data_IF_238428440815
#
_entry.id   IF_238428440815
#
_cell.length_a   1.000
_cell.length_b   1.000
_cell.length_c   1.000
_cell.angle_alpha   90.00
_cell.angle_beta   90.00
_cell.angle_gamma   90.00
#
_symmetry.space_group_name_H-M   'P 1'
#
loop_
_entity.id
_entity.type
_entity.pdbx_description
1 polymer ?
#
# COMPACT_ATOMS: atom_id res chain seq x y z
N UNK A 1 -13.00 -104.56 -15.30
CA UNK A 1 -11.43 -104.56 -14.92
C UNK A 1 -11.42 -103.37 -13.62
N UNK A 2 -11.03 -102.89 -12.81
CA UNK A 2 -10.55 -102.69 -11.45
C UNK A 2 -11.57 -101.17 -11.35
N UNK A 3 -11.74 -100.92 -10.40
CA UNK A 3 -12.18 -99.66 -9.45
C UNK A 3 -11.18 -98.66 -9.38
N UNK A 4 -11.60 -97.22 -9.27
CA UNK A 4 -11.01 -96.71 -8.17
C UNK A 4 -12.03 -95.08 -7.70
N UNK A 5 -12.65 -95.42 -6.62
CA UNK A 5 -13.23 -93.68 -5.90
C UNK A 5 -12.11 -93.17 -5.51
N UNK A 6 -12.67 -91.66 -6.02
CA UNK A 6 -12.45 -90.74 -4.74
C UNK A 6 -13.01 -89.74 -4.82
N UNK A 7 -13.39 -88.96 -3.61
CA UNK A 7 -14.78 -87.81 -3.46
C UNK A 7 -13.96 -86.74 -3.02
N UNK A 8 -14.89 -85.56 -2.72
CA UNK A 8 -14.31 -84.36 -2.26
C UNK A 8 -14.70 -83.17 -3.60
N UNK A 9 -15.45 -81.84 -3.70
CA UNK A 9 -16.31 -81.23 -2.37
C UNK A 9 -16.58 -80.25 -3.08
N UNK A 10 -17.99 -79.86 -2.05
CA UNK A 10 -18.51 -78.82 -2.46
C UNK A 10 -18.16 -77.52 -1.75
N UNK A 11 -17.97 -76.05 -3.29
CA UNK A 11 -17.82 -74.70 -2.73
C UNK A 11 -18.70 -74.28 -3.38
N UNK A 12 -19.99 -74.03 -2.65
CA UNK A 12 -20.82 -72.35 -3.14
C UNK A 12 -19.93 -71.24 -3.32
N UNK A 13 -19.42 -70.60 -4.28
CA UNK A 13 -19.34 -69.44 -4.27
C UNK A 13 -20.65 -68.21 -4.79
N UNK A 14 -21.25 -67.88 -3.34
CA UNK A 14 -21.93 -66.37 -3.72
C UNK A 14 -21.14 -65.24 -3.91
N UNK A 15 -21.46 -64.90 -5.35
CA UNK A 15 -20.97 -63.34 -5.87
C UNK A 15 -21.74 -62.28 -5.12
N UNK A 16 -21.77 -61.61 -4.07
CA UNK A 16 -22.37 -60.74 -3.66
C UNK A 16 -21.62 -59.74 -4.13
N UNK A 17 -22.14 -59.04 -5.68
CA UNK A 17 -21.51 -57.39 -6.24
C UNK A 17 -22.00 -56.58 -5.53
N UNK A 18 -21.19 -56.17 -4.53
CA UNK A 18 -21.91 -55.03 -3.77
C UNK A 18 -21.38 -53.64 -4.48
N UNK A 19 -22.52 -52.66 -5.43
CA UNK A 19 -22.31 -51.84 -6.35
C UNK A 19 -21.56 -50.75 -5.33
N UNK A 20 -20.80 -50.29 -5.24
CA UNK A 20 -20.29 -49.49 -5.30
C UNK A 20 -20.57 -47.81 -6.08
N UNK A 21 -21.77 -47.31 -5.24
CA UNK A 21 -22.26 -46.17 -6.14
C UNK A 21 -21.40 -44.97 -5.82
N UNK A 22 -20.43 -44.34 -7.09
CA UNK A 22 -19.43 -43.31 -7.19
C UNK A 22 -20.46 -41.99 -6.37
N UNK A 23 -20.64 -41.31 -5.71
CA UNK A 23 -21.49 -40.11 -5.75
C UNK A 23 -20.42 -39.50 -6.23
N UNK A 24 -20.51 -39.03 -7.43
CA UNK A 24 -19.68 -37.48 -8.08
C UNK A 24 -20.14 -35.95 -6.88
N UNK A 25 -20.16 -35.76 -5.98
CA UNK A 25 -20.33 -34.60 -5.38
C UNK A 25 -19.86 -33.76 -6.48
N UNK A 26 -20.33 -32.86 -7.34
CA UNK A 26 -20.00 -31.98 -7.83
C UNK A 26 -20.29 -30.81 -6.98
N UNK A 27 -19.36 -30.42 -7.04
CA UNK A 27 -19.11 -28.67 -5.88
C UNK A 27 -19.51 -27.59 -6.49
N UNK A 28 -21.08 -27.36 -6.52
CA UNK A 28 -21.56 -26.01 -6.97
C UNK A 28 -20.81 -25.12 -6.47
N UNK A 29 -19.75 -24.48 -6.98
CA UNK A 29 -19.57 -22.71 -6.88
C UNK A 29 -20.35 -22.35 -6.47
N UNK A 30 -21.05 -22.10 -5.65
CA UNK A 30 -21.76 -20.59 -4.63
C UNK A 30 -21.32 -19.46 -5.32
N UNK A 31 -21.54 -18.57 -5.87
CA UNK A 31 -21.31 -17.33 -6.08
C UNK A 31 -21.21 -16.47 -5.15
N UNK A 32 -21.10 -17.09 -4.01
CA UNK A 32 -20.87 -16.04 -2.83
C UNK A 32 -19.42 -15.02 -2.75
N UNK A 33 -19.99 -13.99 -2.95
CA UNK A 33 -18.68 -12.59 -2.48
C UNK A 33 -17.82 -13.42 -1.83
N UNK A 34 -16.77 -13.03 -2.61
CA UNK A 34 -15.47 -13.63 -2.28
C UNK A 34 -15.00 -12.34 -0.27
N UNK A 35 -15.24 -13.50 0.85
CA UNK A 35 -15.14 -13.15 1.99
C UNK A 35 -13.41 -12.19 1.93
N UNK A 36 -13.48 -10.53 2.47
CA UNK A 36 -12.44 -9.85 2.95
C UNK A 36 -11.52 -10.43 3.49
N UNK A 37 -10.47 -10.47 3.41
CA UNK A 37 -8.89 -10.61 3.39
C UNK A 37 -8.43 -9.26 4.27
N UNK A 38 -7.81 -9.22 5.62
CA UNK A 38 -7.68 -8.41 6.08
C UNK A 38 -6.09 -8.31 5.70
N UNK A 39 -5.22 -6.86 5.67
CA UNK A 39 -4.05 -6.65 5.35
C UNK A 39 -3.62 -5.71 6.40
N UNK A 40 -2.28 -5.75 6.79
CA UNK A 40 -1.46 -5.44 7.97
C UNK A 40 -0.49 -4.42 6.59
N UNK A 41 -1.03 -3.28 6.58
CA UNK A 41 0.08 -2.25 5.77
C UNK A 41 1.26 -1.48 6.80
N UNK A 42 2.79 -1.71 6.82
CA UNK A 42 3.60 -0.99 7.37
C UNK A 42 4.56 -0.73 6.52
N UNK A 43 4.90 0.90 7.26
CA UNK A 43 5.43 1.90 6.83
C UNK A 43 6.62 2.48 7.56
N UNK A 44 7.71 2.13 7.55
CA UNK A 44 9.21 2.10 7.54
C UNK A 44 9.91 3.15 7.38
N UNK A 45 10.29 3.86 8.27
CA UNK A 45 11.68 4.90 7.63
C UNK A 45 13.03 4.17 8.70
N UNK A 46 13.46 3.17 7.97
CA UNK A 46 14.39 2.98 8.07
C UNK A 46 15.92 3.44 7.96
N UNK A 47 15.69 4.64 7.31
CA UNK A 47 16.86 6.02 7.09
C UNK A 47 17.85 6.24 8.49
N UNK A 48 19.09 5.85 7.98
CA UNK A 48 20.16 6.36 9.00
C UNK A 48 19.84 7.59 10.46
N UNK A 49 19.90 7.58 11.14
CA UNK A 49 19.52 8.41 12.48
C UNK A 49 20.69 9.68 11.94
N UNK A 50 21.57 9.01 11.44
CA UNK A 50 22.86 10.31 11.46
C UNK A 50 22.25 11.11 10.24
N UNK A 51 21.19 11.19 9.32
CA UNK A 51 20.67 11.93 9.13
C UNK A 51 21.61 12.25 7.27
N UNK A 52 20.87 12.83 6.41
CA UNK A 52 21.45 13.19 5.23
C UNK A 52 21.85 14.70 5.36
N UNK A 53 22.80 14.90 3.99
CA UNK A 53 23.63 15.87 4.40
C UNK A 53 23.38 16.73 3.06
N UNK A 54 23.13 18.24 3.52
CA UNK A 54 22.71 19.48 2.24
C UNK A 54 24.43 19.75 1.57
N UNK A 55 24.04 20.57 0.69
CA UNK A 55 25.52 20.90 -0.29
C UNK A 55 26.48 21.81 1.00
N UNK A 56 25.83 22.89 1.02
CA UNK A 56 26.30 23.90 2.46
C UNK A 56 26.88 22.96 4.00
N UNK A 57 26.97 21.54 4.26
CA UNK A 57 27.26 20.75 5.05
C UNK A 57 25.99 20.78 6.21
N UNK A 58 25.17 21.26 6.29
CA UNK A 58 23.91 20.96 7.05
C UNK A 58 23.42 19.26 6.61
N UNK A 59 22.98 18.78 8.28
CA UNK A 59 22.50 17.57 8.29
C UNK A 59 21.32 17.95 8.41
N UNK A 60 20.30 16.85 7.90
CA UNK A 60 18.88 16.58 8.56
C UNK A 60 18.20 15.13 8.46
N UNK A 61 17.31 15.19 9.20
CA UNK A 61 16.76 14.09 9.57
C UNK A 61 15.62 13.50 8.15
N UNK A 62 16.28 12.42 7.45
CA UNK A 62 14.65 11.73 6.96
C UNK A 62 13.55 11.60 7.84
N UNK A 63 12.32 12.19 7.00
CA UNK A 63 11.49 11.92 7.91
C UNK A 63 9.84 11.89 6.30
N UNK A 64 8.89 11.23 7.17
CA UNK A 64 7.56 11.41 6.25
C UNK A 64 6.85 11.68 6.80
N UNK A 65 5.85 12.33 6.52
CA UNK A 65 4.10 12.51 7.10
C UNK A 65 3.33 12.05 7.52
N UNK A 66 2.31 12.09 7.87
CA UNK A 66 0.80 11.55 8.15
C UNK A 66 0.49 11.11 6.10
N UNK A 67 -0.32 10.30 5.76
CA UNK A 67 -0.80 10.53 4.46
C UNK A 67 -2.27 9.51 4.61
N UNK A 68 -2.58 9.27 3.72
CA UNK A 68 -3.75 9.03 3.33
C UNK A 68 -3.48 7.71 2.53
N UNK A 69 -4.66 6.77 2.48
CA UNK A 69 -4.62 5.53 1.38
C UNK A 69 -6.06 5.79 1.03
N UNK A 70 -6.25 4.44 -0.23
CA UNK A 70 -7.81 4.39 -0.41
C UNK A 70 -7.60 2.84 -1.40
N UNK A 71 -8.84 2.73 -1.20
CA UNK A 71 -9.17 1.56 -2.14
C UNK A 71 -9.94 1.22 -3.49
N UNK A 72 -9.61 1.30 -4.78
CA UNK A 72 -10.19 1.61 -5.84
C UNK A 72 -9.62 -0.04 -6.30
N UNK A 73 -10.70 -0.18 -7.26
CA UNK A 73 -10.61 -1.46 -8.66
C UNK A 73 -10.48 -1.08 -10.07
N UNK A 74 -10.26 -0.04 -10.67
CA UNK A 74 -9.51 0.86 -11.59
C UNK A 74 -8.80 2.16 -11.80
N UNK A 75 -8.81 2.68 -10.70
CA UNK A 75 -8.01 3.90 -10.77
C UNK A 75 -7.07 4.26 -9.27
N UNK A 76 -6.32 5.25 -9.70
CA UNK A 76 -5.72 6.20 -8.08
C UNK A 76 -6.68 7.63 -8.12
N UNK A 77 -7.50 7.65 -7.58
CA UNK A 77 -8.14 8.97 -7.19
C UNK A 77 -7.20 9.91 -6.11
N UNK A 78 -5.91 9.47 -6.03
CA UNK A 78 -5.64 10.64 -4.98
C UNK A 78 -4.79 11.60 -5.86
N UNK A 79 -4.45 11.24 -7.25
CA UNK A 79 -3.39 11.67 -7.87
C UNK A 79 -3.55 10.94 -9.50
N UNK A 80 -3.27 11.97 -10.36
CA UNK A 80 -2.90 10.91 -12.50
C UNK A 80 -1.93 11.92 -12.16
N UNK A 81 -0.40 11.00 -12.73
CA UNK A 81 0.40 10.85 -13.14
C UNK A 81 0.40 12.29 -14.71
N UNK A 82 0.98 13.22 -14.65
CA UNK A 82 0.58 13.97 -16.43
C UNK A 82 -0.33 15.41 -15.92
N UNK A 83 -0.83 15.64 -14.80
CA UNK A 83 -2.24 16.30 -14.88
C UNK A 83 -1.84 16.97 -13.39
N UNK A 84 -2.23 18.22 -13.25
CA UNK A 84 -2.03 19.01 -11.98
C UNK A 84 -2.08 18.32 -10.85
N UNK A 85 -1.83 19.01 -9.67
CA UNK A 85 -2.62 18.60 -8.38
C UNK A 85 -3.92 19.18 -8.27
N UNK A 86 -4.77 18.55 -7.15
CA UNK A 86 -6.08 19.51 -7.11
C UNK A 86 -5.41 20.34 -5.83
N UNK A 87 -5.95 21.84 -6.09
CA UNK A 87 -5.65 22.53 -5.34
C UNK A 87 -6.06 22.64 -3.77
N UNK A 88 -5.67 22.69 -2.54
CA UNK A 88 -6.01 22.15 -1.30
C UNK A 88 -6.69 20.73 -0.88
N UNK A 89 -5.56 19.73 -2.05
CA UNK A 89 -5.74 18.20 -1.69
C UNK A 89 -4.46 17.40 -1.49
N UNK A 90 -4.16 17.60 -2.76
CA UNK A 90 -2.63 16.69 -3.00
C UNK A 90 -1.95 17.67 -2.21
N UNK A 91 -1.94 19.16 -2.88
CA UNK A 91 -0.85 20.10 -2.80
C UNK A 91 -1.03 20.32 -1.28
N UNK A 92 -1.82 20.66 -0.25
CA UNK A 92 -1.88 20.54 1.12
C UNK A 92 -1.23 19.40 1.60
N UNK A 93 -1.11 18.08 1.07
CA UNK A 93 -0.28 16.65 1.61
C UNK A 93 0.62 17.37 0.98
N UNK A 94 1.13 17.27 -0.07
CA UNK A 94 2.41 17.43 -0.62
C UNK A 94 3.73 18.44 0.35
N UNK A 95 2.69 19.74 0.18
CA UNK A 95 3.10 20.66 1.35
C UNK A 95 3.32 20.47 2.44
N UNK A 96 2.33 20.14 3.11
CA UNK A 96 2.26 20.72 4.79
C UNK A 96 2.53 18.99 5.37
N UNK A 97 2.44 17.97 4.72
CA UNK A 97 1.50 16.55 5.49
C UNK A 97 0.63 16.10 5.54
N UNK A 98 -0.64 17.60 5.38
CA UNK A 98 -1.83 16.66 5.66
C UNK A 98 -2.82 16.33 4.65
N UNK A 99 -3.29 14.94 5.57
CA UNK A 99 -4.01 14.30 4.24
C UNK A 99 -5.75 14.83 4.69
N UNK A 100 -5.90 15.92 5.44
CA UNK A 100 -7.34 15.75 5.76
C UNK A 100 -8.00 16.08 4.65
N UNK A 101 -7.14 17.25 3.76
CA UNK A 101 -8.04 17.74 2.42
C UNK A 101 -8.42 16.73 1.48
N UNK A 102 -7.20 16.14 1.28
CA UNK A 102 -7.19 14.83 0.24
C UNK A 102 -8.44 13.81 0.69
N UNK A 103 -8.40 13.37 1.87
CA UNK A 103 -9.48 12.53 2.08
C UNK A 103 -11.00 13.34 1.93
N UNK A 104 -11.10 14.18 2.25
CA UNK A 104 -12.08 15.39 2.20
C UNK A 104 -12.54 15.62 0.79
N UNK A 105 -11.87 15.28 -0.49
CA UNK A 105 -12.01 15.44 -1.48
C UNK A 105 -12.45 14.35 -2.36
N UNK A 106 -12.17 12.96 -1.68
CA UNK A 106 -12.76 11.62 -1.97
C UNK A 106 -14.15 11.89 -1.28
N UNK A 107 -14.64 12.20 -0.20
CA UNK A 107 -15.87 12.44 0.36
C UNK A 107 -16.70 13.20 -0.85
N UNK A 108 -16.53 14.05 -0.83
CA UNK A 108 -16.84 15.28 -1.64
C UNK A 108 -17.14 14.68 -3.15
N UNK A 109 -16.33 13.94 -3.59
CA UNK A 109 -16.74 13.28 -4.72
C UNK A 109 -17.58 11.85 -4.41
N UNK A 110 -17.76 11.49 -3.92
CA UNK A 110 -18.79 10.09 -2.97
C UNK A 110 -18.33 9.32 -3.19
N UNK A 111 -17.17 8.93 -2.97
CA UNK A 111 -15.67 7.81 -3.13
C UNK A 111 -16.60 7.24 -1.71
N UNK A 112 -16.59 6.06 -1.46
CA UNK A 112 -16.69 5.20 -0.49
C UNK A 112 -15.95 5.61 0.91
N UNK A 113 -16.79 5.72 1.68
CA UNK A 113 -15.90 6.11 3.19
C UNK A 113 -15.08 4.80 3.83
N UNK A 114 -15.70 3.98 3.10
CA UNK A 114 -14.22 2.53 3.96
C UNK A 114 -13.79 2.44 3.29
N UNK A 115 -13.45 2.69 2.19
CA UNK A 115 -12.63 2.31 0.90
C UNK A 115 -11.82 3.75 1.32
N UNK A 116 -11.32 4.38 2.43
CA UNK A 116 -9.84 5.17 2.20
C UNK A 116 -9.55 6.00 3.86
N UNK A 117 -9.13 6.12 3.93
CA UNK A 117 -8.70 6.73 5.62
C UNK A 117 -7.42 7.46 5.05
N UNK A 118 -6.92 7.76 6.66
CA UNK A 118 -5.34 8.39 7.28
C UNK A 118 -4.75 7.51 8.28
N UNK A 119 -3.54 7.16 7.65
CA UNK A 119 -2.74 6.76 8.67
C UNK A 119 -2.10 8.59 9.50
N UNK A 120 -1.75 8.31 10.69
CA UNK A 120 -0.85 9.46 10.82
C UNK A 120 -0.82 9.68 12.45
N UNK A 121 -0.65 8.92 12.69
CA UNK A 121 -0.10 8.35 14.03
C UNK A 121 1.17 7.48 14.31
N UNK A 122 2.42 7.18 14.33
CA UNK A 122 3.04 6.37 14.34
C UNK A 122 3.60 5.50 15.65
N UNK A 123 3.76 3.97 15.47
CA UNK A 123 3.56 3.21 16.29
C UNK A 123 4.32 3.24 17.84
N UNK A 124 3.39 3.24 18.47
CA UNK A 124 3.72 3.31 19.93
C UNK A 124 3.42 4.83 20.53
N UNK A 125 3.23 5.94 19.39
CA UNK A 125 2.67 7.41 19.65
C UNK A 125 1.16 7.23 20.31
N UNK A 126 0.77 8.70 20.50
CA UNK A 126 -0.36 8.25 21.16
C UNK A 126 -1.10 9.81 20.22
N UNK A 127 -0.16 10.66 19.70
CA UNK A 127 -0.76 11.92 18.78
C UNK A 127 -0.43 11.57 17.53
N UNK A 128 -0.87 12.39 16.47
CA UNK A 128 -0.86 12.11 15.16
C UNK A 128 1.01 13.34 15.19
N UNK A 129 1.72 12.96 13.78
CA UNK A 129 3.07 12.99 14.13
C UNK A 129 3.71 12.72 13.01
N UNK A 130 4.78 12.97 11.92
CA UNK A 130 5.77 12.48 11.54
C UNK A 130 6.63 11.75 11.97
N UNK A 131 6.76 10.35 11.02
CA UNK A 131 7.81 9.53 11.23
C UNK A 131 9.03 9.52 10.96
N UNK A 132 9.85 9.78 11.69
CA UNK A 132 11.84 10.04 12.35
C UNK A 132 12.15 8.98 12.34
N UNK A 133 13.59 8.66 11.39
CA UNK A 133 13.87 7.44 11.89
C UNK A 133 14.02 6.57 13.12
N UNK A 134 13.82 4.97 12.23
CA UNK A 134 13.33 3.76 13.55
C UNK A 134 11.96 3.98 13.95
N UNK A 135 11.22 5.03 13.47
CA UNK A 135 9.60 5.00 13.55
C UNK A 135 9.19 4.33 12.24
N UNK A 136 7.78 3.97 12.66
CA UNK A 136 6.94 3.49 11.58
C UNK A 136 5.67 3.89 11.33
N UNK A 137 4.68 3.85 10.55
CA UNK A 137 3.26 4.01 10.76
C UNK A 137 2.31 2.61 10.65
N UNK A 138 1.75 2.19 11.20
CA UNK A 138 0.57 0.62 10.68
C UNK A 138 -0.44 0.56 10.88
N UNK A 139 -1.38 -0.06 9.76
CA UNK A 139 -2.66 0.12 9.90
C UNK A 139 -3.07 -1.32 9.20
N UNK A 140 -4.65 -1.43 9.19
CA UNK A 140 -5.25 -2.45 8.57
C UNK A 140 -6.03 -2.19 7.59
N UNK A 141 -5.88 -2.99 6.58
CA UNK A 141 -7.02 -2.96 5.34
C UNK A 141 -7.90 -3.58 5.27
N UNK A 142 -9.13 -4.00 4.78
CA UNK A 142 -9.92 -4.91 4.55
C UNK A 142 -10.09 -5.09 2.94
N UNK A 143 -9.61 -5.94 2.40
CA UNK A 143 -9.76 -6.15 0.69
C UNK A 143 -10.21 -7.32 -0.01
N UNK A 144 -10.78 -7.55 -0.70
CA UNK A 144 -11.66 -8.29 -1.56
C UNK A 144 -10.71 -8.27 -2.73
N UNK A 145 -10.51 -9.30 -3.57
CA UNK A 145 -10.39 -9.88 -4.70
C UNK A 145 -10.34 -9.02 -6.12
N UNK A 146 -9.66 -7.76 -6.66
CA UNK A 146 -9.54 -7.17 -7.85
C UNK A 146 -9.52 -5.49 -6.93
N UNK A 147 -9.68 -5.41 -5.22
CA UNK A 147 -9.47 -4.15 -5.14
C UNK A 147 -7.35 -4.03 -4.98
N UNK A 148 -7.53 -2.39 -5.13
CA UNK A 148 -6.44 -2.03 -5.27
C UNK A 148 -5.59 -0.99 -4.39
N UNK A 149 -4.52 -1.20 -3.87
CA UNK A 149 -4.01 0.24 -2.71
C UNK A 149 -3.33 1.09 -3.40
N UNK A 150 -3.77 2.59 -3.55
CA UNK A 150 -3.00 3.78 -3.22
C UNK A 150 -2.79 4.31 -1.96
N UNK A 151 -1.57 4.99 -1.88
CA UNK A 151 -1.22 6.05 -0.87
C UNK A 151 -0.36 6.94 -1.14
N UNK A 152 -0.35 8.34 -0.43
CA UNK A 152 0.61 9.20 -0.52
C UNK A 152 0.94 9.48 1.02
N UNK A 153 2.23 9.85 0.89
CA UNK A 153 2.98 10.81 2.20
C UNK A 153 3.95 11.46 1.73
N UNK A 154 3.87 12.82 2.39
CA UNK A 154 4.88 13.85 2.02
C UNK A 154 6.70 13.37 2.43
N UNK A 155 7.50 13.78 1.53
CA UNK A 155 9.02 13.90 2.34
C UNK A 155 8.93 14.70 2.79
N UNK A 156 9.16 14.51 4.03
CA UNK A 156 9.19 15.90 5.15
C UNK A 156 9.98 16.62 5.28
N UNK A 157 11.29 16.89 4.15
CA UNK A 157 12.40 17.65 3.59
C UNK A 157 12.50 18.27 2.64
N UNK A 158 11.13 18.23 1.82
CA UNK A 158 10.97 19.09 0.43
C UNK A 158 10.06 20.09 0.53
N UNK A 159 9.56 21.18 -0.25
CA UNK A 159 8.35 22.09 -0.98
C UNK A 159 7.04 20.97 -1.24
N UNK A 160 7.32 20.50 -2.30
CA UNK A 160 5.86 19.48 -2.64
C UNK A 160 6.63 18.10 -3.06
N UNK A 161 7.27 17.74 -2.53
CA UNK A 161 7.80 16.08 -2.81
C UNK A 161 6.64 14.97 -1.87
N UNK A 162 6.26 14.39 -2.57
CA UNK A 162 5.65 13.23 -2.20
C UNK A 162 5.93 11.64 -2.62
N UNK A 163 6.25 10.28 -1.44
CA UNK A 163 5.94 9.29 -1.91
C UNK A 163 4.46 8.52 -2.60
N UNK A 164 4.56 7.99 -3.47
CA UNK A 164 3.02 7.24 -3.41
C UNK A 164 3.56 6.00 -4.92
N UNK A 165 2.81 4.66 -4.45
CA UNK A 165 3.18 3.88 -5.81
C UNK A 165 2.96 4.34 -7.20
N UNK A 166 3.99 3.73 -8.23
CA UNK A 166 3.80 3.95 -9.90
C UNK A 166 2.53 3.58 -10.22
N UNK A 167 1.63 2.59 -9.11
CA UNK A 167 0.52 1.92 -9.36
C UNK A 167 -0.20 1.65 -8.63
N UNK A 168 -1.33 1.31 -8.62
CA UNK A 168 -2.14 0.76 -7.72
C UNK A 168 -1.73 -0.41 -7.41
N UNK A 169 -1.71 -1.54 -5.76
CA UNK A 169 -0.90 -1.88 -5.62
C UNK A 169 -2.25 -3.77 -5.44
N UNK A 170 -2.03 -4.16 -6.15
CA UNK A 170 -3.26 -5.31 -6.11
C UNK A 170 -2.69 -6.32 -4.34
N UNK A 171 -3.94 -6.18 -3.70
CA UNK A 171 -3.89 -7.23 -2.47
C UNK A 171 -4.12 -8.81 -3.14
N UNK A 172 -4.47 -9.13 -4.20
CA UNK A 172 -4.43 -10.90 -4.80
C UNK A 172 -3.52 -10.77 -5.74
N UNK A 173 -2.75 -12.03 -6.30
CA UNK A 173 -2.45 -12.18 -7.24
C UNK A 173 -3.37 -12.64 -8.19
N UNK A 174 -2.92 -13.14 -9.37
CA UNK A 174 -4.19 -13.15 -10.38
C UNK A 174 -4.84 -14.72 -10.02
N UNK A 175 -4.48 -15.64 -9.37
CA UNK A 175 -5.54 -16.89 -8.99
C UNK A 175 -6.04 -16.75 -7.38
N UNK A 176 -6.44 -15.11 -7.33
CA UNK A 176 -7.29 -14.80 -6.29
C UNK A 176 -6.63 -15.18 -4.48
N UNK A 177 -4.95 -15.61 -4.80
CA UNK A 177 -4.48 -15.74 -3.34
C UNK A 177 -4.24 -14.33 -3.02
N UNK A 178 -3.91 -14.09 -1.27
CA UNK A 178 -3.76 -12.94 -0.78
C UNK A 178 -1.77 -12.66 -1.25
N UNK A 179 -1.94 -11.60 -1.11
CA UNK A 179 -0.24 -11.27 -1.52
C UNK A 179 0.38 -11.17 -0.37
N UNK A 180 1.75 -11.12 0.05
CA UNK A 180 2.89 -10.47 1.38
C UNK A 180 4.12 -10.53 0.60
N UNK A 181 4.62 -9.00 1.21
CA UNK A 181 5.88 -9.18 0.86
C UNK A 181 5.96 -7.08 1.17
N UNK A 182 7.70 -7.27 0.86
CA UNK A 182 8.01 -5.77 0.16
C UNK A 182 7.90 -5.14 -0.82
N UNK A 183 6.61 -4.19 -1.04
CA UNK A 183 6.57 -3.23 -1.98
C UNK A 183 7.39 -1.83 -2.39
N UNK A 184 8.47 -1.77 -1.48
CA UNK A 184 9.44 -0.30 -1.61
C UNK A 184 9.53 -0.25 -2.78
N UNK A 185 10.22 -1.20 -3.86
CA UNK A 185 10.31 -1.03 -4.90
C UNK A 185 9.10 -0.42 -5.81
N UNK A 186 8.02 -0.46 -5.37
CA UNK A 186 6.91 0.55 -6.30
C UNK A 186 6.55 1.83 -5.91
N UNK A 187 7.19 2.70 -5.04
CA UNK A 187 7.06 3.73 -4.75
C UNK A 187 8.24 4.44 -5.34
N UNK A 188 7.13 5.34 -5.92
CA UNK A 188 8.33 6.66 -6.75
C UNK A 188 7.97 7.76 -5.93
N UNK A 189 9.33 8.81 -5.48
CA UNK A 189 9.00 10.02 -5.28
C UNK A 189 8.91 11.48 -6.45
N UNK A 190 7.64 11.36 -6.26
CA UNK A 190 7.03 12.77 -7.26
C UNK A 190 6.62 13.84 -6.35
N UNK A 191 6.91 15.18 -7.52
CA UNK A 191 6.58 16.48 -7.32
C UNK A 191 5.44 16.41 -7.68
N UNK A 192 4.79 17.44 -7.01
CA UNK A 192 3.31 17.71 -7.14
C UNK A 192 3.05 18.85 -8.16
N UNK A 193 4.20 19.38 -8.80
CA UNK A 193 3.81 20.66 -9.05
C UNK A 193 2.98 21.99 -8.77
N UNK A 194 3.64 22.28 -7.36
CA UNK A 194 2.53 23.29 -7.21
C UNK A 194 3.34 24.22 -6.19
N UNK A 195 5.07 24.04 -5.84
CA UNK A 195 5.83 24.73 -4.98
C UNK A 195 7.26 24.49 -5.94
N UNK A 196 7.62 25.79 -6.25
CA UNK A 196 9.14 25.58 -6.38
C UNK A 196 9.98 25.32 -5.21
N UNK A 197 10.64 23.52 -5.49
CA UNK A 197 11.47 23.04 -5.47
C UNK A 197 13.09 23.78 -4.41
N UNK A 198 13.40 23.95 -3.80
CA UNK A 198 14.20 24.08 -2.79
C UNK A 198 15.35 22.97 -2.52
N UNK A 199 16.41 23.10 -2.02
CA UNK A 199 17.45 21.79 -1.79
C UNK A 199 16.86 21.08 -0.82
N UNK A 200 16.51 19.69 -0.45
CA UNK A 200 15.91 19.42 0.62
C UNK A 200 16.81 19.63 1.83
N UNK A 201 16.29 19.79 3.18
CA UNK A 201 16.56 20.51 4.43
C UNK A 201 17.01 21.24 5.11
N UNK A 202 17.30 21.98 4.07
CA UNK A 202 18.17 23.96 4.06
C UNK A 202 17.32 24.88 3.06
N UNK A 203 15.73 24.49 2.50
CA UNK A 203 15.14 25.37 2.04
C UNK A 203 14.18 25.74 2.81
N UNK A 204 14.09 27.16 2.93
CA UNK A 204 13.50 27.96 3.85
C UNK A 204 12.01 27.70 3.63
N UNK A 205 10.94 27.49 3.31
CA UNK A 205 10.25 26.80 2.68
C UNK A 205 9.25 25.73 2.73
N UNK A 206 10.42 24.55 3.31
CA UNK A 206 9.73 23.53 3.09
C UNK A 206 9.17 23.53 4.45
N UNK A 207 8.40 21.90 4.97
CA UNK A 207 7.24 22.41 5.68
C UNK A 207 7.91 22.61 7.34
N UNK A 208 9.17 22.22 7.64
CA UNK A 208 9.82 21.79 8.95
C UNK A 208 10.34 23.00 9.53
N UNK A 209 10.58 24.55 8.70
CA UNK A 209 11.13 25.56 8.49
C UNK A 209 10.09 26.65 8.11
N UNK A 210 8.99 26.47 7.53
CA UNK A 210 8.06 27.62 7.24
C UNK A 210 7.43 27.95 8.86
N UNK A 211 6.90 29.07 8.21
CA UNK A 211 5.53 30.07 9.55
C UNK A 211 4.66 29.35 9.79
N UNK A 212 4.03 29.38 8.30
CA UNK A 212 2.47 29.18 8.43
C UNK A 212 2.78 27.75 7.19
N UNK A 213 1.59 26.82 7.16
CA UNK A 213 1.32 26.06 5.68
C UNK A 213 0.91 27.09 4.36
N UNK A 214 1.36 26.49 3.33
CA UNK A 214 1.07 27.03 2.23
C UNK A 214 2.10 28.28 2.14
N UNK A 215 3.44 28.20 2.24
CA UNK A 215 4.66 29.26 2.43
C UNK A 215 5.43 28.56 1.05
N UNK A 216 5.77 29.50 0.31
CA UNK A 216 6.64 29.73 -0.94
C UNK A 216 6.29 30.46 -1.97
N UNK A 217 7.08 29.54 -3.15
CA UNK A 217 7.00 30.42 -4.74
C UNK A 217 6.05 29.38 -5.41
N UNK A 218 4.44 29.44 -5.36
CA UNK A 218 4.04 28.59 -6.09
C UNK A 218 4.14 28.50 -8.15
N UNK A 219 3.86 26.95 -8.08
CA UNK A 219 4.39 26.67 -9.18
C UNK A 219 2.85 25.77 -10.01
N UNK A 220 3.12 25.87 -11.30
CA UNK A 220 1.99 24.83 -11.71
C UNK A 220 2.14 24.03 -12.59
N UNK A 221 2.92 22.90 -12.36
CA UNK A 221 3.79 22.24 -13.66
C UNK A 221 2.51 20.78 -13.04
N UNK A 222 2.67 19.46 -14.49
CA UNK A 222 2.13 18.35 -13.89
C UNK A 222 2.98 17.61 -13.07
N UNK A 223 2.24 16.75 -12.16
CA UNK A 223 2.47 15.94 -11.55
C UNK A 223 3.50 15.00 -12.10
N UNK A 224 4.83 14.81 -11.98
CA UNK A 224 5.57 14.00 -12.03
C UNK A 224 6.73 13.00 -11.56
N UNK A 225 7.37 11.83 -11.57
CA UNK A 225 8.73 11.92 -10.95
C UNK A 225 9.60 12.76 -10.54
N UNK A 226 10.03 13.27 -9.59
CA UNK A 226 11.16 13.88 -9.45
C UNK A 226 12.22 13.67 -10.08
N UNK A 227 12.62 15.89 -10.67
CA UNK A 227 13.62 15.95 -11.50
C UNK A 227 14.06 17.10 -11.90
N UNK A 228 14.22 17.84 -10.41
CA UNK A 228 14.43 19.18 -10.34
C UNK A 228 16.11 19.41 -10.12
N UNK A 229 17.02 18.15 -10.10
CA UNK A 229 18.21 18.46 -10.02
C UNK A 229 19.03 18.37 -8.88
N UNK A 230 18.42 18.18 -7.87
CA UNK A 230 19.30 18.32 -6.65
C UNK A 230 18.71 16.13 -6.41
N UNK A 231 19.78 15.83 -5.39
CA UNK A 231 20.00 14.88 -4.96
C UNK A 231 19.04 14.69 -3.89
N UNK A 232 18.22 12.88 -3.92
CA UNK A 232 17.69 12.48 -2.99
C UNK A 232 17.81 10.66 -2.44
N UNK A 233 18.07 10.43 -1.08
CA UNK A 233 18.19 9.69 -0.69
C UNK A 233 17.22 8.32 -1.91
N UNK A 234 18.05 7.33 -1.84
CA UNK A 234 17.09 6.05 -2.49
C UNK A 234 16.20 5.51 -1.94
N UNK A 235 14.89 5.00 -2.40
CA UNK A 235 14.09 4.75 -1.58
C UNK A 235 14.20 3.72 -0.45
N UNK A 236 14.66 3.00 -1.37
CA UNK A 236 15.21 1.26 0.08
C UNK A 236 16.19 1.79 0.94
N UNK A 237 16.80 2.79 0.79
CA UNK A 237 17.73 3.41 1.94
C UNK A 237 17.46 4.05 3.16
N UNK A 238 15.76 4.29 2.99
CA UNK A 238 15.24 5.18 4.25
C UNK A 238 13.78 4.80 4.06
N UNK A 239 13.07 3.89 3.27
CA UNK A 239 11.79 3.39 3.40
C UNK A 239 11.43 2.11 3.11
N UNK A 240 10.98 1.20 4.00
CA UNK A 240 10.10 0.11 4.00
C UNK A 240 8.96 -0.03 4.02
N UNK A 241 8.33 -0.42 2.84
CA UNK A 241 6.94 -0.51 2.63
C UNK A 241 6.18 -1.89 2.72
N UNK A 242 5.50 -2.83 3.54
CA UNK A 242 5.26 -4.50 3.91
C UNK A 242 3.94 -3.97 3.75
N UNK A 243 3.09 -5.23 3.19
CA UNK A 243 1.75 -5.78 3.01
C UNK A 243 1.94 -7.18 3.81
N UNK A 244 0.78 -7.73 4.49
CA UNK A 244 1.00 -8.81 5.07
C UNK A 244 -0.61 -9.45 5.68
N UNK A 245 -0.99 -10.08 4.81
CA UNK A 245 -2.45 -10.75 4.97
C UNK A 245 -2.40 -11.34 6.35
N UNK A 246 -3.82 -10.59 7.25
CA UNK A 246 -4.04 -11.35 8.84
C UNK A 246 -3.85 -13.12 7.91
N UNK A 247 -3.16 -14.12 9.12
CA UNK A 247 -3.43 -15.35 9.05
C UNK A 247 -5.04 -15.86 8.64
N UNK A 248 -5.26 -16.67 7.78
CA UNK A 248 -6.73 -17.04 7.04
C UNK A 248 -7.32 -17.62 8.89
N UNK A 249 -8.88 -16.72 8.96
CA UNK A 249 -8.93 -17.04 10.82
C UNK A 249 -10.22 -18.37 9.96
#
# INVERSE_FOLDING_TARGET
>A
MQKRIFTIGLILALVAACGVQLTVVSAVRSGGKAQPTRFKVRIENIASPEGQTASDGTKWPFAISPGAWVLDSRSNPLFRPGKKALPNSLEAQAEDGNPAMLVQSLEQSHHNSTLHGIFNTPVGATTPGPVTPGGAYEFTISATPGMRLSFTMMFGQSNDLFYAPDSAIAFFDAKGQPVSGDITSRLILWDAGTEVNQEPGIGPDQAPRQKAPNTGTSESKKIAPVKDGFTYPKTSEVLRVTITPDAAQ
#
